data_IF_075738596978
#
_entry.id   IF_075738596978
#
_cell.length_a   1.000
_cell.length_b   1.000
_cell.length_c   1.000
_cell.angle_alpha   90.00
_cell.angle_beta   90.00
_cell.angle_gamma   90.00
#
_symmetry.space_group_name_H-M   'P 1'
#
loop_
_entity.id
_entity.type
_entity.pdbx_description
1 polymer ?
#
# COMPACT_ATOMS: atom_id res chain seq x y z
N UNK A 1 -38.56 -30.17 27.18
CA UNK A 1 -38.64 -28.34 26.77
C UNK A 1 -37.18 -28.27 26.52
N UNK A 2 -36.39 -28.27 25.52
CA UNK A 2 -36.39 -27.26 24.21
C UNK A 2 -35.07 -26.77 24.87
N UNK A 3 -33.83 -26.44 23.83
CA UNK A 3 -32.50 -25.83 23.96
C UNK A 3 -33.13 -25.06 23.04
N UNK A 4 -32.05 -23.58 22.99
CA UNK A 4 -31.47 -23.21 21.73
C UNK A 4 -29.94 -22.67 22.29
N UNK A 5 -29.23 -23.45 21.41
CA UNK A 5 -29.12 -22.69 20.10
C UNK A 5 -27.71 -22.19 20.19
N UNK A 6 -26.32 -22.91 19.86
CA UNK A 6 -24.82 -22.08 19.42
C UNK A 6 -25.54 -21.49 18.22
N UNK A 7 -25.47 -19.97 17.99
CA UNK A 7 -25.04 -19.12 16.57
C UNK A 7 -24.59 -17.56 16.64
N UNK A 8 -23.58 -17.76 15.77
CA UNK A 8 -23.26 -16.59 15.17
C UNK A 8 -22.46 -15.38 16.58
N UNK A 9 -21.11 -15.62 16.75
CA UNK A 9 -19.76 -15.47 16.16
C UNK A 9 -20.40 -14.35 14.78
N UNK A 10 -20.47 -12.77 14.84
CA UNK A 10 -20.28 -12.37 13.41
C UNK A 10 -20.92 -10.80 14.23
N UNK A 11 -19.90 -10.50 15.21
CA UNK A 11 -20.04 -8.85 15.30
C UNK A 11 -18.93 -8.00 15.22
N UNK A 12 -17.83 -8.15 14.92
CA UNK A 12 -16.57 -7.66 15.02
C UNK A 12 -16.04 -7.22 13.68
N UNK A 13 -16.69 -7.53 12.88
CA UNK A 13 -16.23 -6.82 11.26
C UNK A 13 -16.49 -5.58 10.45
N UNK A 14 -17.73 -5.05 11.73
CA UNK A 14 -17.94 -3.80 11.01
C UNK A 14 -17.12 -2.60 11.52
N UNK A 15 -15.75 -2.87 12.32
CA UNK A 15 -14.99 -1.37 12.35
C UNK A 15 -13.78 -1.44 12.11
N UNK A 16 -13.36 -2.36 10.91
CA UNK A 16 -12.43 -1.99 10.31
C UNK A 16 -12.83 -1.18 9.10
N UNK A 17 -14.15 -0.54 8.51
CA UNK A 17 -14.48 0.00 7.26
C UNK A 17 -14.08 1.74 7.27
N UNK A 18 -14.21 2.19 8.63
CA UNK A 18 -14.14 3.44 8.90
C UNK A 18 -12.87 4.46 8.61
N UNK A 19 -11.72 3.39 8.87
CA UNK A 19 -10.37 4.11 8.71
C UNK A 19 -9.92 4.05 7.14
N UNK A 20 -10.70 3.29 5.90
CA UNK A 20 -10.54 3.66 4.61
C UNK A 20 -11.41 4.55 4.45
N UNK A 21 -12.09 5.08 5.05
CA UNK A 21 -13.33 6.52 4.12
C UNK A 21 -12.25 7.70 4.75
N UNK A 22 -11.15 7.65 5.46
CA UNK A 22 -10.65 9.06 5.65
C UNK A 22 -9.57 9.23 4.71
N UNK A 23 -9.35 8.38 4.01
CA UNK A 23 -8.01 8.65 2.92
C UNK A 23 -8.38 8.99 1.56
N UNK A 24 -9.75 8.88 1.25
CA UNK A 24 -10.42 8.77 -0.13
C UNK A 24 -10.90 10.20 0.07
N UNK A 25 -10.48 11.19 0.05
CA UNK A 25 -10.78 13.08 0.50
C UNK A 25 -9.78 13.92 -0.15
N UNK A 26 -9.04 13.40 -1.50
CA UNK A 26 -8.13 14.09 -1.73
C UNK A 26 -7.51 13.88 -3.77
N UNK A 27 -8.60 13.71 -4.37
CA UNK A 27 -9.16 13.21 -5.53
C UNK A 27 -9.58 14.08 -5.89
N UNK A 28 -9.24 15.47 -5.63
CA UNK A 28 -9.61 16.80 -6.55
C UNK A 28 -8.09 17.65 -6.81
N UNK A 29 -7.79 17.80 -8.10
CA UNK A 29 -7.37 18.63 -9.03
C UNK A 29 -5.39 19.41 -8.66
N UNK A 30 -4.28 18.73 -8.72
CA UNK A 30 -3.30 19.30 -8.38
C UNK A 30 -2.61 17.42 -8.68
N UNK A 31 -1.36 17.94 -8.80
CA UNK A 31 -0.24 16.57 -9.23
C UNK A 31 0.20 16.85 -7.43
N UNK A 32 0.20 15.97 -6.84
CA UNK A 32 0.60 15.73 -5.57
C UNK A 32 1.78 16.89 -5.21
N UNK A 33 1.54 17.63 -4.36
CA UNK A 33 3.00 18.24 -3.78
C UNK A 33 3.74 16.97 -3.45
N UNK A 34 4.88 16.85 -4.19
CA UNK A 34 6.39 16.18 -3.04
C UNK A 34 6.58 16.82 -2.39
N UNK A 35 6.45 16.90 -1.03
CA UNK A 35 7.06 16.86 0.05
C UNK A 35 7.34 16.32 0.83
N UNK A 36 7.84 17.07 2.17
CA UNK A 36 8.17 15.94 3.18
C UNK A 36 7.63 15.04 3.83
N UNK A 37 6.75 15.75 4.06
CA UNK A 37 4.85 14.92 4.18
C UNK A 37 4.97 13.55 3.14
N UNK A 38 4.82 13.57 2.12
CA UNK A 38 4.18 13.14 0.85
C UNK A 38 5.47 11.81 0.97
N UNK A 39 6.78 12.28 1.20
CA UNK A 39 8.46 11.03 1.00
C UNK A 39 8.18 10.46 2.39
N UNK A 40 7.49 10.83 3.83
CA UNK A 40 7.22 10.24 4.80
C UNK A 40 5.71 9.20 4.95
N UNK A 41 4.92 9.61 4.29
CA UNK A 41 3.94 9.15 4.21
C UNK A 41 4.54 7.83 3.24
N UNK A 42 4.80 8.27 1.74
CA UNK A 42 5.23 7.05 1.05
C UNK A 42 6.48 5.65 1.92
N UNK A 43 7.32 6.04 2.44
CA UNK A 43 8.05 5.44 3.78
C UNK A 43 7.15 4.33 4.80
N UNK A 44 6.06 5.17 5.12
CA UNK A 44 5.49 4.41 6.43
C UNK A 44 4.31 3.36 5.53
N UNK A 45 4.33 3.95 3.87
CA UNK A 45 3.56 2.67 3.34
C UNK A 45 4.37 1.78 2.88
N UNK A 46 5.57 1.81 2.36
CA UNK A 46 6.29 1.18 2.63
C UNK A 46 7.09 -0.11 3.67
N UNK A 47 6.95 0.52 4.56
CA UNK A 47 7.35 -0.11 6.55
C UNK A 47 6.15 -0.96 6.21
N UNK A 48 4.71 -0.32 6.09
CA UNK A 48 3.62 -1.93 6.32
C UNK A 48 3.51 -2.21 5.25
N UNK A 49 3.76 -2.38 3.96
CA UNK A 49 4.34 -3.58 2.92
C UNK A 49 4.81 -4.59 3.25
N UNK A 50 6.05 -4.10 3.16
CA UNK A 50 7.48 -4.99 4.36
C UNK A 50 6.73 -5.73 4.87
N UNK A 51 6.54 -5.20 6.60
CA UNK A 51 5.74 -5.99 7.45
C UNK A 51 4.56 -7.03 6.68
N UNK A 52 3.80 -6.94 5.97
CA UNK A 52 2.98 -7.58 5.14
C UNK A 52 3.36 -8.93 4.41
N UNK A 53 5.19 -8.05 3.74
CA UNK A 53 5.19 -9.25 2.48
C UNK A 53 6.43 -10.06 3.89
N UNK A 54 6.86 -9.65 4.81
CA UNK A 54 7.54 -10.48 6.21
C UNK A 54 6.34 -11.84 6.68
N UNK A 55 4.85 -11.33 6.41
CA UNK A 55 3.76 -12.61 6.82
C UNK A 55 3.97 -13.34 5.93
N UNK A 56 4.21 -13.12 4.41
CA UNK A 56 3.61 -13.75 3.09
C UNK A 56 4.50 -13.88 2.16
N UNK A 57 5.82 -14.31 1.86
CA UNK A 57 7.20 -14.38 1.35
C UNK A 57 6.60 -14.69 -0.18
N UNK A 58 6.90 -13.53 -1.32
CA UNK A 58 6.22 -13.72 -2.68
C UNK A 58 8.07 -13.98 -3.54
N UNK A 59 8.35 -14.88 -4.09
CA UNK A 59 9.29 -14.66 -4.93
C UNK A 59 9.80 -13.45 -5.49
N UNK A 60 8.43 -12.66 -6.10
CA UNK A 60 9.10 -11.34 -6.43
C UNK A 60 8.98 -10.18 -5.91
N UNK A 61 8.60 -10.17 -4.69
CA UNK A 61 8.29 -9.00 -3.59
C UNK A 61 9.77 -8.55 -2.79
N UNK A 62 10.91 -8.95 -2.83
CA UNK A 62 12.06 -8.67 -2.76
C UNK A 62 12.58 -8.05 -3.52
N UNK A 63 12.44 -7.86 -5.21
CA UNK A 63 13.14 -7.39 -5.96
C UNK A 63 12.26 -6.10 -6.20
N UNK A 64 10.96 -5.97 -6.24
CA UNK A 64 9.79 -4.81 -6.26
C UNK A 64 10.39 -4.06 -4.60
N UNK A 65 10.83 -4.69 -3.80
CA UNK A 65 11.24 -3.62 -2.22
C UNK A 65 11.92 -2.89 -2.48
N UNK A 66 13.51 -3.73 -2.94
CA UNK A 66 14.17 -3.23 -3.39
C UNK A 66 14.25 -1.67 -4.76
N UNK A 67 12.94 -1.72 -6.00
CA UNK A 67 13.30 -0.67 -6.50
C UNK A 67 12.20 0.33 -5.53
N UNK A 68 11.05 -0.20 -4.88
CA UNK A 68 10.75 0.97 -4.29
C UNK A 68 11.53 2.06 -3.07
N UNK A 69 12.41 0.96 -2.35
CA UNK A 69 13.16 1.47 -1.87
C UNK A 69 14.18 2.62 -2.38
N UNK A 70 14.13 2.02 -3.56
CA UNK A 70 15.65 3.26 -4.35
C UNK A 70 14.62 3.84 -4.98
N UNK A 71 13.28 3.87 -5.38
CA UNK A 71 12.87 4.94 -5.84
C UNK A 71 12.23 6.17 -4.90
N UNK A 72 12.15 5.91 -3.51
CA UNK A 72 12.29 6.56 -2.36
C UNK A 72 13.27 7.34 -2.15
N UNK A 73 14.46 6.70 -2.06
CA UNK A 73 15.75 7.50 -1.92
C UNK A 73 16.17 8.63 -3.40
N UNK A 74 16.11 7.95 -3.79
CA UNK A 74 16.08 8.66 -5.44
C UNK A 74 14.97 10.11 -5.46
N UNK A 75 13.49 9.84 -4.75
CA UNK A 75 12.78 11.39 -4.85
C UNK A 75 13.32 11.88 -3.90
N UNK A 76 13.86 11.76 -2.81
CA UNK A 76 14.67 12.74 -1.19
C UNK A 76 15.64 13.24 -1.47
N UNK A 77 16.75 12.95 -2.89
CA UNK A 77 18.02 13.30 -3.25
C UNK A 77 17.38 14.48 -4.68
N UNK A 78 16.38 14.40 -5.52
CA UNK A 78 16.01 14.50 -6.81
C UNK A 78 16.04 16.17 -6.52
N UNK A 79 16.23 17.20 -7.09
CA UNK A 79 16.23 18.59 -7.23
C UNK A 79 15.35 18.67 -8.40
N UNK A 80 14.66 19.35 -8.47
CA UNK A 80 13.33 20.04 -9.11
C UNK A 80 12.19 19.34 -9.25
N UNK A 81 10.96 19.56 -9.82
CA UNK A 81 9.67 19.21 -9.68
C UNK A 81 9.46 18.33 -10.18
N UNK A 82 9.90 18.02 -12.27
CA UNK A 82 9.63 16.97 -12.79
C UNK A 82 10.26 16.05 -12.92
N UNK A 83 11.27 16.12 -11.99
CA UNK A 83 12.04 14.17 -11.78
C UNK A 83 11.52 14.09 -10.47
N UNK A 84 11.51 14.86 -9.46
CA UNK A 84 10.26 14.18 -7.91
C UNK A 84 9.34 13.59 -9.16
N UNK A 85 8.31 14.31 -9.57
CA UNK A 85 7.08 13.72 -10.35
C UNK A 85 7.12 12.29 -10.84
N UNK A 86 8.21 11.88 -12.08
CA UNK A 86 8.71 11.21 -12.40
C UNK A 86 8.91 9.71 -11.44
N UNK A 87 9.86 10.13 -10.85
CA UNK A 87 10.02 8.87 -9.13
C UNK A 87 9.44 8.59 -8.50
N UNK A 88 8.22 10.05 -8.33
CA UNK A 88 7.28 9.49 -7.94
C UNK A 88 6.08 8.56 -8.35
N UNK A 89 5.93 9.16 -9.57
CA UNK A 89 5.18 7.66 -10.60
C UNK A 89 5.26 6.51 -10.38
N UNK A 90 7.21 6.50 -10.57
CA UNK A 90 7.67 4.99 -9.91
C UNK A 90 7.62 4.60 -9.07
N UNK A 91 7.96 5.02 -7.77
CA UNK A 91 7.23 4.40 -6.68
C UNK A 91 6.11 4.42 -6.69
N UNK A 92 5.13 5.00 -6.93
CA UNK A 92 3.53 4.42 -6.83
C UNK A 92 3.80 3.04 -7.21
N UNK A 93 4.29 3.43 -8.75
CA UNK A 93 3.50 1.90 -9.52
C UNK A 93 4.10 0.48 -8.85
N UNK A 94 5.47 0.71 -8.29
CA UNK A 94 6.16 -0.42 -7.43
C UNK A 94 5.46 -0.66 -6.37
N UNK A 95 5.42 0.80 -5.66
CA UNK A 95 4.64 -0.27 -3.82
C UNK A 95 2.58 -0.53 -4.53
N UNK A 96 2.04 -0.65 -5.74
CA UNK A 96 0.93 -1.39 -6.07
C UNK A 96 1.20 -2.57 -6.33
N UNK A 97 2.38 -2.61 -7.29
CA UNK A 97 2.39 -4.56 -7.51
C UNK A 97 3.55 -4.82 -6.00
N UNK A 98 3.76 -4.19 -5.41
CA UNK A 98 4.50 -4.62 -3.99
C UNK A 98 2.95 -5.50 -3.02
N UNK A 99 1.52 -3.97 -3.27
CA UNK A 99 0.42 -4.40 -2.54
C UNK A 99 -0.28 -5.81 -2.92
N UNK A 100 -0.26 -5.25 -4.49
CA UNK A 100 -0.88 -6.69 -4.73
C UNK A 100 0.06 -8.22 -4.72
N UNK A 101 1.22 -8.22 -4.85
CA UNK A 101 1.42 -9.57 -3.77
C UNK A 101 1.20 -9.66 -2.30
N UNK A 102 1.54 -8.85 -1.79
CA UNK A 102 1.29 -8.56 -0.24
C UNK A 102 -0.21 -9.13 -0.05
N UNK A 103 -1.46 -8.54 -0.70
CA UNK A 103 -2.95 -8.62 -0.95
C UNK A 103 -3.17 -10.41 -1.28
N UNK A 104 -2.20 -10.70 -2.33
CA UNK A 104 -2.08 -11.70 -3.01
C UNK A 104 -2.86 -12.22 -3.77
N UNK A 105 -3.22 -11.03 -4.05
CA UNK A 105 -4.20 -10.62 -5.75
C UNK A 105 -3.37 -10.49 -6.63
N UNK A 106 -1.98 -11.21 -6.89
CA UNK A 106 -1.17 -11.52 -7.93
C UNK A 106 -1.51 -13.15 -8.49
N UNK A 107 -2.71 -12.71 -9.90
CA UNK A 107 -2.92 -13.67 -10.45
C UNK A 107 -2.92 -15.04 -10.18
N UNK A 108 -4.30 -15.10 -8.85
CA UNK A 108 -5.46 -16.00 -9.11
C UNK A 108 -6.39 -16.21 -10.41
N UNK A 109 -6.37 -15.64 -11.60
CA UNK A 109 -6.94 -15.79 -12.59
C UNK A 109 -5.82 -16.53 -13.82
N UNK A 110 -6.02 -17.36 -14.37
CA UNK A 110 -7.06 -18.13 -14.33
C UNK A 110 -6.87 -19.79 -14.87
N UNK A 111 -7.06 -20.94 -14.37
CA UNK A 111 -7.07 -22.05 -15.03
C UNK A 111 -5.94 -22.75 -16.13
#
# INVERSE_FOLDING_TARGET
MQGYNRSMMMRSFLMAALVVALSSAAMAQGSPVIDKGYEAAKASELEAVKLQLSTRQGPTAIAELTEADSALRRLREAKGTEARRSIASELESALLRLRLEADGSAVQDRK
#
